data_IF_489606537184
#
_entry.id   IF_489606537184
#
_cell.length_a   1.000
_cell.length_b   1.000
_cell.length_c   1.000
_cell.angle_alpha   90.00
_cell.angle_beta   90.00
_cell.angle_gamma   90.00
#
_symmetry.space_group_name_H-M   'P 1'
#
loop_
_entity.id
_entity.type
_entity.pdbx_description
1 polymer ?
#
# COMPACT_ATOMS: atom_id res chain seq x y z
N UNK A 1 10.42 -23.70 11.37
CA UNK A 1 11.47 -22.19 10.17
C UNK A 1 11.15 -21.26 11.44
N UNK A 2 11.92 -20.51 11.42
CA UNK A 2 11.83 -18.95 11.96
C UNK A 2 11.52 -18.10 11.28
N UNK A 3 9.96 -17.78 11.56
CA UNK A 3 9.75 -16.24 10.37
C UNK A 3 10.22 -14.87 11.59
N UNK A 4 10.84 -14.27 10.71
CA UNK A 4 11.94 -12.70 10.55
C UNK A 4 10.63 -11.69 10.37
N UNK A 5 10.73 -10.74 10.65
CA UNK A 5 9.58 -9.04 10.38
C UNK A 5 9.64 -9.28 8.71
N UNK A 6 9.51 -9.11 7.82
CA UNK A 6 9.27 -9.19 6.21
C UNK A 6 10.32 -7.95 5.94
N UNK A 7 10.20 -6.76 6.99
CA UNK A 7 11.26 -5.43 6.53
C UNK A 7 12.27 -6.31 7.43
N UNK A 8 12.63 -6.80 7.81
CA UNK A 8 13.88 -7.38 8.97
C UNK A 8 14.53 -8.23 7.64
N UNK A 9 13.77 -9.63 6.87
CA UNK A 9 14.67 -10.08 5.25
C UNK A 9 14.72 -9.16 4.63
N UNK A 10 13.91 -8.04 4.25
CA UNK A 10 14.56 -7.26 3.23
C UNK A 10 15.85 -6.50 3.44
N UNK A 11 15.76 -5.74 4.77
CA UNK A 11 17.31 -5.55 4.92
C UNK A 11 18.25 -6.60 5.05
N UNK A 12 18.06 -7.67 5.12
CA UNK A 12 19.31 -8.65 5.22
C UNK A 12 19.39 -9.11 4.20
N UNK A 13 18.41 -9.17 2.86
CA UNK A 13 18.50 -9.45 1.48
C UNK A 13 19.51 -8.62 0.86
N UNK A 14 19.04 -6.83 1.30
CA UNK A 14 19.67 -6.01 0.81
C UNK A 14 21.37 -6.06 0.89
N UNK A 15 21.47 -6.47 2.11
CA UNK A 15 22.83 -6.65 2.74
C UNK A 15 23.39 -7.98 1.95
N UNK A 16 22.81 -9.15 1.53
CA UNK A 16 23.47 -10.54 0.91
C UNK A 16 23.49 -9.97 -0.14
N UNK A 17 22.80 -8.90 -1.14
CA UNK A 17 23.41 -8.93 -2.51
C UNK A 17 24.29 -7.66 -2.61
N UNK A 18 24.63 -6.64 -1.58
CA UNK A 18 25.51 -5.78 -1.25
C UNK A 18 26.76 -6.71 -1.15
N UNK A 19 26.72 -7.76 -0.58
CA UNK A 19 27.91 -8.35 0.04
C UNK A 19 28.63 -7.87 1.24
N UNK A 20 27.20 -7.48 1.75
CA UNK A 20 28.00 -6.39 3.15
C UNK A 20 28.16 -7.65 4.40
N UNK A 21 29.23 -7.25 5.40
CA UNK A 21 29.30 -8.61 6.61
C UNK A 21 28.19 -8.11 7.33
N UNK A 22 27.24 -9.18 8.21
CA UNK A 22 26.38 -8.63 9.13
C UNK A 22 27.37 -8.14 10.50
N UNK A 23 28.72 -8.61 10.67
CA UNK A 23 29.19 -8.01 12.23
C UNK A 23 29.58 -6.51 11.48
N UNK A 24 30.14 -5.92 10.90
CA UNK A 24 30.71 -4.61 10.69
C UNK A 24 30.06 -4.05 9.01
N UNK A 25 28.43 -3.76 9.18
CA UNK A 25 27.60 -2.96 8.22
C UNK A 25 28.37 -1.77 7.99
N UNK A 26 28.66 -1.18 7.03
CA UNK A 26 29.32 0.04 6.76
C UNK A 26 27.51 0.74 6.65
N UNK A 27 26.66 0.71 5.91
CA UNK A 27 25.25 1.04 6.14
C UNK A 27 24.12 0.19 7.23
N UNK A 28 23.61 1.77 8.18
CA UNK A 28 22.96 0.97 9.69
C UNK A 28 21.40 0.98 8.40
N UNK A 29 20.81 0.10 9.51
CA UNK A 29 19.76 -0.57 8.89
C UNK A 29 18.44 1.09 8.64
N UNK A 30 18.52 1.71 9.29
CA UNK A 30 17.16 2.80 9.08
C UNK A 30 17.81 3.53 7.80
N UNK A 31 19.14 3.68 7.40
CA UNK A 31 19.46 4.07 5.64
C UNK A 31 19.09 2.96 4.94
N UNK A 32 19.09 1.47 4.89
CA UNK A 32 18.82 1.34 4.02
C UNK A 32 17.11 0.92 3.47
N UNK A 33 16.38 0.89 5.12
CA UNK A 33 15.35 0.94 4.82
C UNK A 33 14.47 2.56 4.11
N UNK A 34 15.23 3.78 4.56
CA UNK A 34 14.76 4.98 3.94
C UNK A 34 15.46 4.63 2.14
N UNK A 35 16.24 4.14 1.61
CA UNK A 35 16.57 4.15 0.57
C UNK A 35 15.39 2.77 0.09
N UNK A 36 15.10 1.24 0.58
CA UNK A 36 13.52 1.00 0.18
C UNK A 36 12.46 1.65 -0.10
N UNK A 37 12.15 2.03 1.08
CA UNK A 37 11.04 3.45 0.63
C UNK A 37 11.45 4.23 -0.88
N UNK A 38 12.28 4.92 -0.88
CA UNK A 38 12.94 5.30 -1.65
C UNK A 38 12.73 4.92 -3.40
N UNK A 39 13.03 3.66 -3.05
CA UNK A 39 12.85 2.60 -4.14
C UNK A 39 11.72 1.80 -4.89
N UNK A 40 11.28 2.17 -3.93
CA UNK A 40 9.77 1.64 -3.63
C UNK A 40 9.09 2.32 -4.80
N UNK A 41 9.02 3.60 -4.60
CA UNK A 41 8.23 4.45 -5.05
C UNK A 41 8.67 4.48 -6.49
N UNK A 42 9.95 4.89 -6.86
CA UNK A 42 10.56 4.31 -7.92
C UNK A 42 9.85 3.27 -8.81
N UNK A 43 10.17 2.26 -8.12
CA UNK A 43 9.54 0.74 -8.89
C UNK A 43 7.96 1.00 -9.36
N UNK A 44 7.02 1.69 -8.85
CA UNK A 44 5.68 1.47 -8.63
C UNK A 44 5.70 2.87 -9.77
N UNK A 45 6.40 3.54 -9.61
CA UNK A 45 6.10 4.49 -11.23
C UNK A 45 6.77 4.32 -12.61
N UNK A 46 7.42 3.72 -12.28
CA UNK A 46 8.37 2.66 -13.45
C UNK A 46 7.42 1.64 -13.98
N UNK A 47 6.62 0.76 -12.97
CA UNK A 47 5.39 -0.12 -13.92
C UNK A 47 4.33 0.40 -13.80
N UNK A 48 3.91 1.66 -13.36
CA UNK A 48 3.10 2.26 -13.93
C UNK A 48 2.86 2.91 -15.44
N UNK A 49 4.53 3.56 -15.19
CA UNK A 49 4.09 4.51 -16.72
C UNK A 49 4.48 3.26 -18.32
N UNK A 50 4.47 1.70 -17.83
CA UNK A 50 4.87 0.75 -18.76
C UNK A 50 3.79 0.11 -18.92
N UNK A 51 2.67 0.40 -18.04
CA UNK A 51 1.37 -0.33 -17.85
C UNK A 51 0.24 0.25 -18.38
N UNK A 52 -0.37 -0.48 -19.23
CA UNK A 52 -1.53 0.04 -20.14
C UNK A 52 -2.35 0.50 -19.24
N UNK A 53 -3.33 -0.37 -18.48
CA UNK A 53 -3.92 0.25 -17.20
C UNK A 53 -2.78 0.58 -16.11
N UNK A 54 -2.93 1.50 -15.37
CA UNK A 54 -2.22 1.63 -14.17
C UNK A 54 -2.61 1.19 -13.23
N UNK A 55 -1.96 0.45 -12.28
CA UNK A 55 -2.46 -0.06 -11.03
C UNK A 55 -2.91 1.55 -10.04
N UNK A 56 -4.33 1.00 -9.87
CA UNK A 56 -5.22 1.75 -9.14
C UNK A 56 -5.54 1.51 -7.61
N UNK A 57 -5.52 2.24 -6.71
CA UNK A 57 -6.23 2.08 -5.44
C UNK A 57 -7.56 2.63 -5.14
N UNK A 58 -8.61 2.37 -4.17
CA UNK A 58 -9.69 3.12 -4.20
C UNK A 58 -9.60 3.48 -2.47
N UNK A 59 -9.49 4.71 -1.89
CA UNK A 59 -9.79 5.06 -0.41
C UNK A 59 -11.30 6.05 -0.51
N UNK A 60 -11.91 5.07 0.34
CA UNK A 60 -13.19 5.60 1.04
C UNK A 60 -13.42 7.20 1.94
N UNK A 61 -13.45 8.24 1.63
CA UNK A 61 -14.07 9.56 2.60
C UNK A 61 -15.24 9.12 3.31
N UNK A 62 -15.46 8.53 4.49
CA UNK A 62 -17.09 9.16 4.95
C UNK A 62 -17.05 10.30 5.25
N UNK A 63 -17.98 11.09 4.83
CA UNK A 63 -18.05 12.04 5.83
C UNK A 63 -18.55 12.49 7.21
N UNK A 64 -18.49 13.18 7.59
CA UNK A 64 -18.74 14.05 8.99
C UNK A 64 -19.34 15.27 9.16
N UNK A 65 -20.33 15.34 9.41
CA UNK A 65 -21.03 17.01 9.93
C UNK A 65 -20.04 17.45 10.18
N UNK A 66 -20.19 19.44 9.37
CA UNK A 66 -19.12 20.18 9.50
C UNK A 66 -18.45 20.00 8.94
N UNK A 67 -17.55 19.11 8.41
CA UNK A 67 -16.63 18.75 8.28
C UNK A 67 -16.22 19.35 6.52
N UNK A 68 -15.28 19.74 6.33
CA UNK A 68 -15.06 20.06 4.67
C UNK A 68 -14.15 19.46 4.06
N UNK A 69 -13.01 19.48 4.79
CA UNK A 69 -11.92 19.04 4.32
C UNK A 69 -11.44 17.76 5.34
N UNK A 70 -10.96 16.90 3.65
CA UNK A 70 -10.59 15.18 4.38
C UNK A 70 -9.19 15.21 3.67
N UNK A 71 -8.46 14.46 4.66
CA UNK A 71 -7.19 13.64 4.50
C UNK A 71 -7.25 12.68 3.70
N UNK A 72 -6.22 12.54 2.76
CA UNK A 72 -6.04 11.50 1.64
C UNK A 72 -5.07 10.97 2.15
N UNK A 73 -4.72 9.49 1.99
CA UNK A 73 -3.51 8.67 2.32
C UNK A 73 -2.03 9.73 1.73
N UNK A 74 -0.96 10.29 2.03
CA UNK A 74 0.09 10.37 1.83
C UNK A 74 0.85 9.99 0.39
N UNK A 75 0.26 8.68 0.05
CA UNK A 75 0.94 8.43 -1.32
C UNK A 75 -0.29 8.14 -2.27
N UNK A 76 -1.23 9.30 -2.70
CA UNK A 76 -1.93 9.50 -3.85
C UNK A 76 -0.85 10.50 -4.66
N UNK A 77 -0.67 9.87 -5.72
CA UNK A 77 -0.33 10.52 -6.71
C UNK A 77 -0.78 11.34 -8.23
N UNK A 78 -1.41 10.37 -8.56
CA UNK A 78 -2.60 10.78 -9.96
C UNK A 78 -4.21 10.42 -9.48
N UNK A 79 -5.41 11.37 -9.61
CA UNK A 79 -6.64 11.02 -9.15
C UNK A 79 -7.28 10.70 -10.45
N UNK A 80 -7.67 9.17 -10.57
CA UNK A 80 -8.63 9.04 -11.93
C UNK A 80 -9.86 9.09 -11.57
N UNK A 81 -10.84 9.02 -10.55
CA UNK A 81 -11.78 8.98 -9.93
C UNK A 81 -12.51 9.40 -9.18
N UNK A 82 -13.83 10.32 -8.70
CA UNK A 82 -14.08 10.54 -7.37
C UNK A 82 -15.39 10.14 -7.38
N UNK A 83 -16.21 9.34 -6.84
CA UNK A 83 -17.56 9.09 -6.85
C UNK A 83 -18.29 8.07 -5.80
N UNK A 84 -19.45 7.15 -6.31
CA UNK A 84 -19.74 6.24 -5.12
C UNK A 84 -19.35 5.16 -6.03
N UNK A 85 -18.98 4.15 -5.62
CA UNK A 85 -18.76 3.18 -5.58
C UNK A 85 -19.40 2.16 -5.37
N UNK A 86 -20.21 1.00 -6.35
CA UNK A 86 -20.80 0.02 -5.60
C UNK A 86 -20.11 -1.16 -5.64
N UNK A 87 -19.93 -1.77 -4.21
CA UNK A 87 -19.14 -2.97 -4.32
C UNK A 87 -19.89 -4.09 -4.77
N UNK A 88 -21.33 -4.30 -5.02
CA UNK A 88 -22.02 -5.49 -5.23
C UNK A 88 -21.75 -5.95 -6.75
N UNK A 89 -22.26 -4.40 -7.68
CA UNK A 89 -22.10 -4.56 -9.30
C UNK A 89 -20.12 -4.35 -9.54
N UNK A 90 -19.49 -3.98 -8.53
CA UNK A 90 -18.32 -3.58 -9.01
C UNK A 90 -18.10 -2.22 -9.87
N UNK A 91 -19.30 -1.48 -10.22
CA UNK A 91 -19.04 -0.62 -10.89
C UNK A 91 -19.48 1.15 -10.01
N UNK A 92 -19.07 2.20 -10.97
CA UNK A 92 -19.36 3.52 -10.38
C UNK A 92 -20.92 3.51 -10.99
N UNK A 93 -21.99 4.19 -9.70
CA UNK A 93 -22.93 4.43 -10.12
C UNK A 93 -23.26 6.06 -9.97
N UNK A 94 -22.17 6.52 -9.60
CA UNK A 94 -22.11 8.62 -9.47
C UNK A 94 -21.03 8.94 -9.41
N UNK A 95 -20.71 9.60 -10.17
CA UNK A 95 -19.61 10.60 -10.69
C UNK A 95 -19.90 12.14 -10.05
N UNK A 96 -18.74 12.48 -8.98
CA UNK A 96 -18.47 13.97 -8.98
C UNK A 96 -17.04 14.37 -9.63
N UNK A 97 -17.72 15.87 -10.24
CA UNK A 97 -16.62 16.71 -11.26
C UNK A 97 -15.97 17.50 -9.95
N UNK A 98 -14.95 17.13 -9.98
CA UNK A 98 -13.79 18.73 -9.38
C UNK A 98 -14.41 19.67 -9.84
N UNK A 99 -14.30 20.38 -9.06
CA UNK A 99 -14.26 22.03 -8.83
C UNK A 99 -13.46 22.99 -9.32
N UNK A 100 -13.37 23.36 -10.23
CA UNK A 100 -11.96 24.24 -10.89
C UNK A 100 -12.29 25.88 -9.91
N UNK A 101 -10.91 26.34 -9.63
CA UNK A 101 -10.39 26.99 -8.88
C UNK A 101 -11.30 28.29 -9.04
N UNK A 102 -11.59 28.59 -10.82
CA UNK A 102 -11.74 29.61 -11.26
C UNK A 102 -13.07 29.36 -11.48
N UNK A 103 -14.09 28.99 -10.86
CA UNK A 103 -15.87 28.88 -10.16
C UNK A 103 -15.93 27.98 -8.95
N UNK A 104 -15.30 29.19 -7.73
CA UNK A 104 -15.85 29.18 -6.67
C UNK A 104 -16.91 28.63 -6.10
N UNK A 105 -18.20 28.98 -7.06
CA UNK A 105 -19.22 28.49 -6.84
C UNK A 105 -19.70 27.15 -7.43
N UNK A 106 -19.44 26.48 -8.63
CA UNK A 106 -19.43 25.11 -9.00
C UNK A 106 -19.61 24.74 -8.09
N UNK A 107 -20.37 23.35 -8.25
CA UNK A 107 -20.52 22.22 -6.89
C UNK A 107 -19.09 21.17 -7.42
N UNK A 108 -18.96 20.30 -6.41
CA UNK A 108 -18.04 19.45 -6.60
C UNK A 108 -17.26 19.23 -4.87
N UNK A 109 -15.52 18.46 -5.81
CA UNK A 109 -14.69 19.03 -4.82
C UNK A 109 -13.37 19.53 -5.42
N UNK A 110 -12.49 20.06 -4.78
CA UNK A 110 -11.39 20.75 -4.36
C UNK A 110 -10.79 20.06 -4.03
N UNK A 111 -9.14 19.86 -4.87
CA UNK A 111 -7.42 19.21 -4.12
C UNK A 111 -7.00 20.74 -3.30
N UNK A 112 -6.90 20.85 -2.12
CA UNK A 112 -6.09 21.56 -1.23
C UNK A 112 -4.81 20.65 -0.70
N UNK A 113 -4.14 20.64 -2.23
CA UNK A 113 -3.00 20.01 -2.02
C UNK A 113 -2.72 18.81 -2.39
N UNK A 114 -1.83 17.87 -2.51
CA UNK A 114 -1.72 16.47 -3.03
C UNK A 114 -2.43 15.57 -1.87
N UNK A 115 -2.59 16.01 -0.63
CA UNK A 115 -3.08 14.98 0.36
C UNK A 115 -4.47 15.27 1.07
N UNK A 116 -4.99 16.15 0.52
CA UNK A 116 -6.43 16.91 1.01
C UNK A 116 -7.57 16.70 -0.02
N UNK A 117 -8.69 16.69 0.08
CA UNK A 117 -9.93 17.21 -0.51
C UNK A 117 -10.86 17.46 0.42
N UNK A 118 -11.16 18.75 -0.72
CA UNK A 118 -12.47 19.75 0.05
C UNK A 118 -13.51 19.28 -0.55
N UNK A 119 -14.68 18.60 -0.10
CA UNK A 119 -16.30 18.59 -0.39
C UNK A 119 -17.39 19.53 -0.21
N UNK A 120 -17.81 19.89 -1.53
CA UNK A 120 -18.62 21.22 -1.03
C UNK A 120 -19.52 20.59 0.03
N UNK A 121 -20.21 21.53 0.48
CA UNK A 121 -21.96 20.90 1.03
C UNK A 121 -22.85 20.50 0.61
N UNK A 122 -23.02 20.44 -0.82
CA UNK A 122 -24.23 20.06 -1.52
C UNK A 122 -23.98 18.36 -1.83
N UNK A 123 -22.72 18.16 -2.24
CA UNK A 123 -22.32 17.17 -2.56
C UNK A 123 -22.56 15.89 -0.84
N UNK A 124 -21.85 16.60 0.63
CA UNK A 124 -22.00 15.92 1.62
C UNK A 124 -23.28 15.61 1.69
N UNK A 125 -24.15 16.89 1.74
CA UNK A 125 -25.85 16.60 2.12
C UNK A 125 -26.46 15.94 1.22
N UNK A 126 -25.68 15.20 -0.25
CA UNK A 126 -26.46 14.30 -1.16
C UNK A 126 -25.95 12.78 -1.03
N UNK A 127 -24.89 12.76 -0.12
CA UNK A 127 -24.12 11.60 -0.15
C UNK A 127 -23.27 11.70 1.54
N UNK A 128 -23.14 10.06 2.11
CA UNK A 128 -22.40 9.66 3.56
C UNK A 128 -20.99 9.69 3.25
N UNK A 129 -20.44 9.29 2.23
CA UNK A 129 -19.40 9.23 1.48
C UNK A 129 -18.86 9.51 0.07
N UNK A 130 -17.94 9.43 -0.25
CA UNK A 130 -17.21 9.02 -1.57
C UNK A 130 -16.11 8.34 -1.16
N UNK A 131 -15.89 7.36 -2.80
CA UNK A 131 -14.66 6.56 -3.12
C UNK A 131 -13.43 7.54 -3.89
N UNK A 132 -12.47 7.55 -3.28
CA UNK A 132 -11.24 8.12 -4.35
C UNK A 132 -10.57 7.51 -4.81
N UNK A 133 -10.45 6.98 -6.36
CA UNK A 133 -9.66 5.98 -6.76
C UNK A 133 -8.30 7.12 -7.47
N UNK A 134 -6.79 6.24 -7.25
CA UNK A 134 -5.64 7.06 -7.56
C UNK A 134 -5.09 6.14 -7.76
N UNK A 135 -3.41 6.53 -8.77
CA UNK A 135 -2.62 5.76 -8.73
C UNK A 135 -1.71 5.81 -7.59
N UNK A 136 -1.34 5.09 -6.66
CA UNK A 136 -0.27 5.34 -5.74
C UNK A 136 0.76 5.87 -6.10
N UNK A 137 1.56 6.54 -5.10
CA UNK A 137 3.04 6.42 -5.74
C UNK A 137 4.68 5.84 -5.42
N UNK A 138 3.30 4.67 -4.22
CA UNK A 138 4.22 3.76 -3.82
C UNK A 138 5.80 3.07 -2.92
N UNK A 139 5.63 5.32 -2.60
CA UNK A 139 6.14 5.03 -0.82
C UNK A 139 5.36 4.10 -0.17
N UNK A 140 6.38 4.25 0.56
CA UNK A 140 6.52 2.93 2.19
C UNK A 140 7.21 3.44 3.20
N UNK A 141 6.11 3.58 4.06
CA UNK A 141 7.25 3.67 5.82
C UNK A 141 7.02 2.81 6.68
N UNK A 142 7.90 1.86 5.98
CA UNK A 142 8.41 0.48 7.03
C UNK A 142 8.59 0.44 8.43
N UNK A 143 7.82 0.03 9.37
CA UNK A 143 7.92 0.21 10.48
C UNK A 143 7.91 -1.28 11.47
N UNK A 144 8.55 -1.21 12.67
CA UNK A 144 8.51 -2.40 13.07
C UNK A 144 8.80 -1.99 14.55
N UNK A 145 7.73 -2.42 15.37
CA UNK A 145 8.06 -3.20 16.87
C UNK A 145 7.86 -3.84 17.72
N UNK A 146 8.98 -4.31 18.18
CA UNK A 146 9.03 -5.15 19.50
C UNK A 146 8.42 -4.82 20.66
N UNK A 147 7.56 -6.03 21.43
CA UNK A 147 7.16 -5.62 22.75
C UNK A 147 6.51 -4.90 23.02
N UNK A 148 5.72 -4.04 21.91
CA UNK A 148 5.04 -2.83 22.57
C UNK A 148 3.63 -3.36 23.75
N UNK A 149 3.41 -2.77 24.52
CA UNK A 149 2.66 -2.93 25.57
C UNK A 149 0.92 -2.25 24.87
N UNK A 150 0.07 -2.88 24.30
CA UNK A 150 -1.22 -2.84 23.71
C UNK A 150 -2.30 -2.90 24.86
N UNK A 151 -2.91 -1.47 24.83
CA UNK A 151 -4.04 -1.76 25.62
C UNK A 151 -5.55 -2.01 24.31
N UNK A 152 -5.77 -3.05 24.11
CA UNK A 152 -6.57 -3.48 23.41
C UNK A 152 -8.58 -3.08 23.83
N UNK A 153 -8.29 -2.89 25.10
CA UNK A 153 -9.76 -2.19 25.75
C UNK A 153 -11.25 -3.13 25.05
N UNK A 154 -12.33 -2.24 25.21
CA UNK A 154 -13.59 -2.67 24.59
C UNK A 154 -13.74 -2.61 23.36
N UNK A 155 -12.54 -1.56 22.66
CA UNK A 155 -13.19 -1.26 21.16
C UNK A 155 -11.53 -2.23 20.11
N UNK A 156 -12.72 -3.12 19.86
CA UNK A 156 -11.49 -4.22 19.00
C UNK A 156 -11.74 -3.69 17.31
N UNK A 157 -12.08 -2.35 17.47
CA UNK A 157 -11.49 -1.99 15.84
C UNK A 157 -10.33 -1.18 15.93
N UNK A 158 -9.89 -0.75 17.16
CA UNK A 158 -8.30 -0.21 16.43
C UNK A 158 -6.85 -0.74 17.55
N UNK A 159 -6.09 -0.37 16.97
CA UNK A 159 -4.82 -0.37 17.47
C UNK A 159 -3.97 0.39 17.73
N UNK A 160 -3.28 0.72 19.07
CA UNK A 160 -2.54 1.78 18.93
C UNK A 160 -1.04 1.35 18.62
N UNK A 161 -0.50 2.30 17.64
CA UNK A 161 0.58 2.18 17.25
C UNK A 161 1.79 3.36 18.04
N UNK A 162 3.19 2.45 18.00
CA UNK A 162 4.02 3.47 18.85
C UNK A 162 4.66 4.33 17.88
N UNK A 163 4.82 5.70 18.87
CA UNK A 163 5.73 6.48 18.30
C UNK A 163 6.99 6.46 17.98
N UNK A 164 7.67 5.14 18.74
CA UNK A 164 9.00 5.06 18.67
C UNK A 164 8.98 3.13 18.20
N UNK A 165 9.49 3.81 17.05
CA UNK A 165 9.10 2.03 16.44
C UNK A 165 10.71 1.98 16.50
N UNK A 166 11.18 0.55 16.95
CA UNK A 166 12.50 -0.28 16.82
C UNK A 166 13.39 -0.59 15.68
N UNK A 167 12.47 -0.25 14.43
CA UNK A 167 13.30 -0.13 13.12
C UNK A 167 12.63 0.72 12.33
N UNK A 168 12.70 1.99 11.27
CA UNK A 168 12.13 2.55 10.52
C UNK A 168 12.08 3.43 11.27
N UNK A 169 10.89 4.77 10.27
CA UNK A 169 10.53 6.13 11.48
C UNK A 169 8.99 5.86 11.12
N UNK A 170 8.70 6.54 12.36
CA UNK A 170 7.13 6.83 12.25
C UNK A 170 6.31 8.37 11.47
N UNK A 171 5.69 7.93 10.79
CA UNK A 171 5.15 8.45 9.90
C UNK A 171 3.56 9.51 10.64
N UNK A 172 3.87 10.86 10.83
CA UNK A 172 2.68 11.88 11.20
C UNK A 172 1.97 12.29 10.69
N UNK A 173 2.12 11.91 9.48
CA UNK A 173 1.29 12.39 8.39
C UNK A 173 -0.20 11.90 8.75
N UNK A 174 -1.22 12.90 8.63
CA UNK A 174 -2.68 12.15 8.67
C UNK A 174 -2.54 11.10 7.39
N UNK A 175 -3.67 9.57 8.37
CA UNK A 175 -4.03 8.37 6.87
C UNK A 175 -2.18 7.84 6.53
N UNK A 176 -1.34 8.00 7.15
CA UNK A 176 0.16 7.60 6.49
C UNK A 176 -0.32 6.01 5.96
N UNK A 177 -0.49 5.59 7.02
CA UNK A 177 -0.70 3.84 7.31
C UNK A 177 -2.00 3.36 6.59
N UNK A 178 -2.91 3.94 6.21
CA UNK A 178 -4.20 3.85 5.89
C UNK A 178 -3.42 2.90 4.67
N UNK A 179 -4.20 1.66 4.38
CA UNK A 179 -4.18 0.95 3.08
C UNK A 179 -2.86 -0.10 3.24
N UNK A 180 -2.08 -0.09 4.50
CA UNK A 180 -0.96 -1.06 5.29
C UNK A 180 -1.43 -2.11 5.49
N UNK A 181 -0.76 -2.97 5.70
CA UNK A 181 -1.19 -4.11 6.45
C UNK A 181 -0.20 -3.75 8.14
N UNK A 182 -0.91 -4.09 8.76
CA UNK A 182 -0.52 -4.64 10.32
C UNK A 182 -0.56 -6.01 10.76
N UNK A 183 0.65 -6.22 10.77
CA UNK A 183 1.42 -8.02 10.74
C UNK A 183 1.88 -8.15 12.10
N UNK A 184 0.64 -8.58 13.31
CA UNK A 184 1.00 -8.99 14.18
C UNK A 184 2.16 -10.26 14.68
N UNK A 185 2.70 -10.35 15.29
CA UNK A 185 3.26 -11.72 15.82
C UNK A 185 3.63 -12.09 17.35
N UNK A 186 3.75 -13.40 17.52
CA UNK A 186 3.71 -13.95 18.68
C UNK A 186 5.26 -13.12 19.71
N UNK A 187 4.93 -12.98 20.74
CA UNK A 187 5.89 -12.47 21.91
C UNK A 187 6.57 -11.22 21.90
N UNK A 188 7.12 -10.99 22.99
CA UNK A 188 8.04 -9.96 23.19
C UNK A 188 9.56 -10.41 22.39
N UNK A 189 10.02 -10.81 21.18
CA UNK A 189 10.89 -11.46 20.68
C UNK A 189 12.06 -10.24 20.12
N UNK A 190 12.98 -9.65 20.91
CA UNK A 190 14.64 -9.21 20.51
C UNK A 190 15.51 -9.89 19.18
N UNK A 191 15.98 -8.89 18.48
CA UNK A 191 16.88 -9.79 17.63
C UNK A 191 17.64 -11.13 17.45
N UNK A 192 17.33 -12.09 16.87
CA UNK A 192 17.39 -13.54 16.75
C UNK A 192 16.03 -14.53 16.99
N UNK A 193 15.11 -13.96 17.85
CA UNK A 193 14.04 -15.07 18.01
C UNK A 193 13.28 -15.34 16.84
N UNK A 194 12.52 -16.38 17.38
CA UNK A 194 11.60 -16.94 16.36
C UNK A 194 10.38 -16.12 16.97
N UNK A 195 9.68 -15.10 15.60
CA UNK A 195 8.38 -15.24 15.26
C UNK A 195 7.24 -16.07 14.89
N UNK A 196 5.98 -16.19 15.15
CA UNK A 196 5.56 -17.16 14.10
C UNK A 196 4.26 -15.58 14.05
N UNK A 197 3.76 -15.39 12.83
CA UNK A 197 2.86 -14.79 12.70
C UNK A 197 1.48 -14.75 12.86
N UNK A 198 0.83 -14.22 14.20
CA UNK A 198 -0.32 -14.26 14.33
C UNK A 198 -1.46 -14.06 13.75
N UNK A 199 -1.52 -13.23 12.66
CA UNK A 199 -2.44 -12.43 12.01
C UNK A 199 -2.07 -11.15 11.12
N UNK A 200 -2.78 -11.13 10.47
CA UNK A 200 -2.90 -10.13 9.52
C UNK A 200 -4.11 -8.91 9.52
N UNK A 201 -4.00 -7.58 9.54
CA UNK A 201 -4.88 -6.81 9.66
C UNK A 201 -4.91 -5.42 8.64
N UNK A 202 -5.58 -5.31 7.73
CA UNK A 202 -5.81 -3.92 7.25
C UNK A 202 -5.63 -2.93 7.49
N UNK A 203 -5.49 -2.06 7.73
CA UNK A 203 -5.27 -0.42 8.16
C UNK A 203 -6.57 0.26 7.55
N UNK A 204 -7.64 0.70 8.13
CA UNK A 204 -8.79 1.33 7.27
C UNK A 204 -8.96 2.94 7.43
N UNK A 205 -8.40 3.27 8.23
CA UNK A 205 -8.36 4.66 9.38
C UNK A 205 -6.57 4.59 10.02
N UNK A 206 -6.37 6.02 9.97
CA UNK A 206 -5.75 6.20 10.87
C UNK A 206 -4.96 7.57 11.57
N UNK A 207 -5.23 7.95 12.77
CA UNK A 207 -5.46 9.30 13.23
C UNK A 207 -3.96 9.33 14.00
N UNK A 208 -3.41 10.47 13.75
CA UNK A 208 -1.71 10.44 13.93
C UNK A 208 -1.68 11.25 15.09
N UNK A 209 -2.96 11.83 15.58
CA UNK A 209 -3.03 12.52 16.88
C UNK A 209 -3.01 12.06 18.26
N UNK A 210 -3.70 10.76 18.05
CA UNK A 210 -3.97 9.57 19.15
C UNK A 210 -2.79 8.92 18.88
N UNK A 211 -2.09 8.47 17.85
CA UNK A 211 -1.51 7.01 17.44
C UNK A 211 -2.52 6.15 17.29
N UNK A 212 -3.50 5.88 16.94
CA UNK A 212 -4.52 4.91 16.84
C UNK A 212 -4.87 4.67 15.07
N UNK A 213 -4.37 3.31 15.08
CA UNK A 213 -4.89 2.57 13.63
C UNK A 213 -6.23 2.17 13.72
N UNK A 214 -7.56 2.02 13.01
CA UNK A 214 -8.34 1.48 12.74
C UNK A 214 -8.17 0.37 11.82
N UNK A 215 -8.55 -0.86 11.97
CA UNK A 215 -8.19 -2.42 11.22
C UNK A 215 -9.46 -3.18 11.19
N UNK A 216 -9.29 -3.65 9.82
CA UNK A 216 -10.28 -4.93 9.48
C UNK A 216 -9.25 -6.45 9.30
N UNK A 217 -10.01 -7.05 9.61
CA UNK A 217 -11.09 -7.80 10.28
C UNK A 217 -10.80 -7.03 11.81
N UNK A 218 -12.15 -6.93 12.53
CA UNK A 218 -11.88 -6.96 14.47
C UNK A 218 -10.65 -7.35 14.71
N UNK A 219 -10.10 -7.25 15.79
CA UNK A 219 -9.28 -7.75 16.36
C UNK A 219 -9.92 -8.78 17.46
N UNK A 220 -9.35 -9.93 17.54
CA UNK A 220 -10.19 -11.11 18.20
C UNK A 220 -10.70 -10.82 20.06
N UNK A 221 -11.65 -11.37 20.09
CA UNK A 221 -11.74 -11.08 21.78
C UNK A 221 -11.18 -11.79 22.92
N UNK A 222 -10.12 -12.68 22.49
CA UNK A 222 -9.30 -13.48 23.11
C UNK A 222 -8.12 -12.61 23.40
N UNK A 223 -7.84 -11.37 22.43
CA UNK A 223 -6.36 -10.93 22.51
C UNK A 223 -6.98 -10.14 23.86
N UNK A 224 -5.75 -9.68 24.88
CA UNK A 224 -5.66 -9.09 25.84
C UNK A 224 -4.96 -7.89 26.02
N UNK A 225 -5.20 -7.15 27.22
CA UNK A 225 -3.71 -6.29 27.14
C UNK A 225 -2.45 -7.00 27.72
N UNK A 226 -1.38 -6.83 26.74
CA UNK A 226 -0.11 -7.73 26.31
C UNK A 226 0.70 -7.20 26.07
N UNK A 227 2.17 -7.39 25.91
CA UNK A 227 3.69 -7.08 24.87
C UNK A 227 3.40 -8.00 23.67
N UNK A 228 3.36 -7.34 22.60
CA UNK A 228 2.79 -7.60 20.96
C UNK A 228 4.05 -7.13 20.37
N UNK A 229 4.64 -7.80 19.33
CA UNK A 229 5.47 -7.21 18.37
C UNK A 229 4.45 -7.55 17.02
N UNK A 230 4.85 -6.25 15.88
CA UNK A 230 4.14 -6.08 15.25
C UNK A 230 4.85 -5.33 13.66
N UNK A 231 4.86 -5.68 12.85
CA UNK A 231 5.15 -4.79 11.34
C UNK A 231 4.01 -3.70 10.88
N UNK A 232 4.24 -2.86 10.01
CA UNK A 232 3.49 -1.95 9.54
C UNK A 232 4.22 -2.23 8.06
N UNK A 233 3.35 -2.79 7.10
CA UNK A 233 4.07 -3.10 5.80
C UNK A 233 2.72 -2.59 4.62
N UNK A 234 3.05 -2.35 3.25
CA UNK A 234 2.52 -2.13 2.14
C UNK A 234 2.02 -3.34 1.84
N UNK A 235 0.32 -3.00 1.11
CA UNK A 235 0.18 -4.48 0.41
C UNK A 235 0.82 -5.02 -0.68
N UNK A 236 2.11 -5.13 -0.78
CA UNK A 236 2.64 -5.42 -1.92
C UNK A 236 3.86 -7.21 -2.12
N UNK A 237 3.18 -7.49 -3.23
CA UNK A 237 3.30 -9.28 -3.37
C UNK A 237 5.00 -9.13 -3.02
N UNK A 238 5.72 -10.58 -2.65
CA UNK A 238 7.37 -10.98 -2.22
C UNK A 238 7.69 -10.13 -3.41
N UNK A 239 7.75 -10.26 -4.99
CA UNK A 239 8.32 -10.28 -6.07
C UNK A 239 8.42 -8.94 -6.21
N UNK A 240 7.15 -7.74 -5.68
CA UNK A 240 7.48 -6.55 -5.17
C UNK A 240 8.93 -6.30 -4.38
N UNK A 241 8.71 -6.44 -3.06
CA UNK A 241 9.70 -6.48 -2.00
C UNK A 241 11.11 -7.13 -2.55
N UNK A 242 11.11 -7.82 -3.79
CA UNK A 242 12.30 -8.80 -3.86
C UNK A 242 12.66 -7.89 -4.75
N UNK A 243 12.04 -7.12 -5.86
CA UNK A 243 12.93 -5.92 -6.63
C UNK A 243 13.13 -4.91 -6.14
N UNK A 244 12.37 -4.48 -5.10
CA UNK A 244 13.17 -3.19 -4.31
C UNK A 244 13.69 -3.42 -3.97
N UNK A 245 14.27 -4.96 -2.69
CA UNK A 245 15.51 -5.12 -2.26
C UNK A 245 16.97 -5.28 -3.45
N UNK A 246 16.42 -5.54 -4.54
CA UNK A 246 17.46 -5.65 -5.63
C UNK A 246 18.00 -3.96 -5.95
N UNK A 247 17.26 -3.48 -6.59
CA UNK A 247 17.43 -2.01 -6.91
C UNK A 247 18.28 -1.07 -5.74
N UNK A 248 17.95 -1.27 -4.80
CA UNK A 248 18.69 -0.46 -3.27
C UNK A 248 19.97 -1.16 -3.29
N UNK A 249 20.09 -3.01 -3.30
CA UNK A 249 21.26 -3.28 -3.64
C UNK A 249 22.56 -2.64 -4.31
N UNK A 250 21.73 -2.56 -5.62
CA UNK A 250 22.70 -1.73 -6.92
C UNK A 250 23.09 -0.57 -6.84
N UNK A 251 22.07 0.33 -6.50
CA UNK A 251 22.56 1.64 -5.65
C UNK A 251 23.33 1.74 -4.82
N UNK A 252 23.26 0.89 -3.60
CA UNK A 252 24.48 0.79 -2.80
C UNK A 252 26.35 0.36 -3.19
N UNK A 253 26.07 -0.71 -4.10
CA UNK A 253 27.11 -1.46 -4.64
C UNK A 253 27.06 -0.52 -6.19
N UNK A 254 26.73 0.25 -6.18
CA UNK A 254 27.43 1.05 -7.36
C UNK A 254 27.86 2.70 -6.98
N UNK A 255 27.42 2.70 -5.67
CA UNK A 255 28.54 3.87 -4.94
C UNK A 255 29.84 3.16 -4.27
N UNK A 256 29.86 2.17 -4.59
CA UNK A 256 31.47 1.71 -4.15
C UNK A 256 32.31 1.49 -5.16
N UNK A 257 31.83 0.20 -6.37
CA UNK A 257 32.20 -0.75 -7.68
C UNK A 257 31.25 -0.75 -8.74
N UNK A 258 31.22 0.34 -9.42
CA UNK A 258 29.82 0.46 -10.45
C UNK A 258 30.32 -0.92 -10.96
N UNK A 259 31.10 -1.74 -11.64
CA UNK A 259 31.23 -3.29 -12.23
C UNK A 259 30.70 -4.05 -11.86
N UNK A 260 29.97 -3.91 -10.33
CA UNK A 260 29.24 -5.16 -9.84
C UNK A 260 28.22 -5.03 -9.85
N UNK A 261 27.48 -3.73 -10.51
CA UNK A 261 25.93 -3.56 -10.85
C UNK A 261 25.64 -4.41 -11.63
N UNK A 262 26.39 -4.95 -12.32
CA UNK A 262 25.82 -6.06 -14.02
C UNK A 262 25.31 -7.14 -13.76
N UNK A 263 25.56 -8.06 -12.73
CA UNK A 263 24.73 -9.24 -12.51
C UNK A 263 22.92 -8.91 -11.63
N UNK A 264 23.44 -8.32 -10.75
CA UNK A 264 22.39 -7.27 -9.99
C UNK A 264 20.95 -6.43 -10.68
N UNK A 265 21.39 -6.00 -11.67
CA UNK A 265 20.65 -5.06 -13.32
C UNK A 265 19.78 -6.18 -13.71
N UNK A 266 20.51 -7.28 -14.43
CA UNK A 266 19.70 -8.46 -14.72
C UNK A 266 18.88 -9.41 -13.83
N UNK A 267 18.99 -9.76 -12.70
CA UNK A 267 17.73 -9.83 -11.81
C UNK A 267 16.85 -9.30 -11.73
N UNK A 268 17.09 -7.15 -11.44
CA UNK A 268 16.27 -7.05 -11.42
C UNK A 268 15.58 -6.92 -12.62
N UNK A 269 15.90 -6.83 -13.84
CA UNK A 269 14.92 -6.94 -15.16
C UNK A 269 14.03 -8.25 -14.46
N UNK A 270 14.61 -9.14 -14.48
CA UNK A 270 13.93 -10.68 -14.32
C UNK A 270 12.74 -10.35 -13.33
N UNK A 271 12.72 -9.29 -12.16
CA UNK A 271 12.31 -9.58 -11.24
C UNK A 271 10.76 -8.51 -11.40
N UNK A 272 11.30 -7.46 -12.15
CA UNK A 272 9.86 -6.76 -12.67
C UNK A 272 9.14 -7.05 -14.01
N UNK A 273 9.83 -7.69 -14.61
CA UNK A 273 9.12 -8.49 -15.72
C UNK A 273 7.95 -9.71 -15.36
N UNK A 274 8.94 -10.33 -13.99
CA UNK A 274 7.97 -11.15 -13.23
C UNK A 274 6.19 -10.44 -12.74
N UNK A 275 6.86 -9.58 -11.76
CA UNK A 275 6.08 -8.24 -11.58
C UNK A 275 4.69 -8.07 -12.89
N UNK A 276 5.69 -7.49 -13.53
CA UNK A 276 4.50 -7.59 -14.52
C UNK A 276 4.02 -8.19 -15.65
N UNK A 277 4.05 -9.53 -15.34
CA UNK A 277 3.55 -10.45 -16.07
C UNK A 277 2.39 -11.55 -14.87
N UNK A 278 2.88 -11.12 -13.74
CA UNK A 278 1.44 -11.73 -12.63
C UNK A 278 0.49 -10.36 -12.66
N UNK A 279 0.74 -9.45 -12.92
CA UNK A 279 -0.47 -8.27 -12.66
C UNK A 279 -0.92 -7.84 -14.00
N UNK A 280 -0.10 -8.55 -15.18
CA UNK A 280 -1.13 -8.77 -16.25
C UNK A 280 -2.06 -10.46 -16.25
N UNK A 281 -1.54 -11.00 -15.46
CA UNK A 281 -2.74 -12.37 -15.57
C UNK A 281 -3.61 -12.25 -14.69
N UNK A 282 -3.49 -11.48 -13.41
CA UNK A 282 -4.39 -10.85 -12.51
C UNK A 282 -5.10 -10.19 -13.35
N UNK A 283 -5.53 -9.70 -14.76
CA UNK A 283 -6.48 -8.68 -15.37
C UNK A 283 -6.76 -9.34 -16.16
N UNK A 284 -7.08 -10.89 -16.56
CA UNK A 284 -7.56 -11.49 -17.33
C UNK A 284 -8.52 -11.93 -16.96
N UNK A 285 -9.65 -11.05 -16.93
CA UNK A 285 -10.96 -10.80 -17.25
C UNK A 285 -11.38 -11.65 -18.55
N UNK A 286 -10.52 -11.95 -19.61
CA UNK A 286 -10.83 -12.79 -20.75
C UNK A 286 -9.55 -13.66 -20.47
N UNK A 287 -9.82 -14.96 -20.48
CA UNK A 287 -9.23 -16.47 -20.08
C UNK A 287 -8.35 -16.84 -21.04
N UNK A 288 -6.58 -16.55 -20.67
CA UNK A 288 -5.64 -16.94 -21.43
C UNK A 288 -5.78 -18.29 -22.29
N UNK A 289 -6.63 -19.14 -21.57
CA UNK A 289 -7.31 -20.15 -22.30
C UNK A 289 -8.61 -19.01 -23.36
N UNK A 290 -8.50 -19.62 -24.43
CA UNK A 290 -9.98 -19.90 -25.10
C UNK A 290 -10.53 -20.84 -24.25
N UNK A 291 -11.57 -20.35 -23.18
CA UNK A 291 -12.55 -20.93 -23.40
C UNK A 291 -13.21 -20.94 -24.60
N UNK A 292 -13.55 -22.47 -25.12
CA UNK A 292 -14.41 -22.09 -26.92
C UNK A 292 -15.64 -21.51 -26.94
N UNK A 293 -16.36 -21.64 -25.03
CA UNK A 293 -17.40 -20.58 -25.17
C UNK A 293 -17.33 -20.00 -23.68
N UNK A 294 -17.52 -18.11 -23.89
CA UNK A 294 -17.74 -17.92 -22.72
C UNK A 294 -18.97 -17.17 -23.23
N UNK A 295 -20.41 -16.93 -22.18
CA UNK A 295 -21.61 -16.38 -21.95
C UNK A 295 -21.57 -14.72 -22.63
N UNK A 296 -20.44 -14.27 -23.08
CA UNK A 296 -19.68 -12.94 -23.82
C UNK A 296 -20.11 -13.11 -25.19
N UNK A 297 -19.76 -14.97 -25.87
CA UNK A 297 -20.42 -15.43 -27.20
C UNK A 297 -20.92 -15.40 -28.10
N UNK A 298 -22.65 -15.66 -27.24
CA UNK A 298 -23.98 -15.79 -27.15
C UNK A 298 -24.42 -14.84 -28.33
N UNK A 299 -24.07 -13.06 -28.21
CA UNK A 299 -24.76 -12.38 -28.89
C UNK A 299 -23.64 -11.92 -29.76
N UNK A 300 -22.61 -12.61 -30.90
CA UNK A 300 -22.46 -11.75 -31.91
C UNK A 300 -22.63 -12.64 -33.00
N UNK A 301 -23.31 -13.01 -33.17
CA UNK A 301 -24.89 -14.25 -34.01
C UNK A 301 -25.90 -12.97 -34.32
N UNK A 302 -26.04 -12.72 -35.63
CA UNK A 302 -27.34 -11.80 -35.71
C UNK A 302 -26.94 -10.83 -37.12
N UNK A 303 -26.16 -11.12 -38.20
CA UNK A 303 -25.79 -9.91 -39.24
C UNK A 303 -27.19 -10.19 -39.92
N UNK A 304 -27.81 -9.77 -40.02
CA UNK A 304 -29.25 -9.90 -40.49
C UNK A 304 -29.06 -9.46 -42.47
N UNK A 305 -28.71 -10.38 -43.25
CA UNK A 305 -28.86 -10.34 -44.80
C UNK A 305 -28.73 -11.82 -45.20
N UNK A 306 -29.79 -12.00 -46.33
CA UNK A 306 -29.59 -12.74 -47.02
C UNK A 306 -30.90 -14.03 -47.19
N UNK A 307 -32.76 -13.78 -46.91
CA UNK A 307 -33.58 -14.28 -47.84
C UNK A 307 -34.40 -13.22 -48.25
#
# INVERSE_FOLDING_TARGET
>A
MAYQPQIVEAVERVRLYADEPALSARWSDDRILRLLSQHSAQLMQELNNVAENPITVRFRVNFVADKEVYALPPYVDTIVQVGIFDTASQLWTTWVSPKSRWNPSGRGFEFLHQSFIRVDATIRDAFSYLDVEFIPTGELQPYVKYSHQVNIGSDRTTWPISQQPDIGDFDRRSNAYVGSILRIYDGPAPPGAQFFVIRDFLITDYDSTTGRATVAPDIPSDWQTGAYSYEILPVFGRNFLDAVTMRTAMFLVGIETPQRQGPLREEYRRAKRAIMLSWSQARNIFGRAFSKDTVFNDHFMGWPGWE
#
